data_IF_039797164257
#
_entry.id   IF_039797164257
#
_cell.length_a   1.000
_cell.length_b   1.000
_cell.length_c   1.000
_cell.angle_alpha   90.00
_cell.angle_beta   90.00
_cell.angle_gamma   90.00
#
_symmetry.space_group_name_H-M   'P 1'
#
loop_
_entity.id
_entity.type
_entity.pdbx_description
1 polymer ?
#
# COMPACT_ATOMS: atom_id res chain seq x y z
N UNK A 1 2.08 24.84 -21.85
CA UNK A 1 0.78 23.51 -21.32
C UNK A 1 -0.13 24.72 -20.41
N UNK A 2 -1.20 24.63 -20.03
CA UNK A 2 -2.08 25.28 -19.04
C UNK A 2 -1.93 24.52 -17.77
N UNK A 3 -1.44 25.92 -16.60
CA UNK A 3 -0.99 24.77 -15.14
C UNK A 3 -1.95 23.88 -14.85
N UNK A 4 -3.62 24.06 -15.02
CA UNK A 4 -4.23 23.16 -14.43
C UNK A 4 -4.28 21.46 -15.35
N UNK A 5 -4.24 21.76 -17.08
CA UNK A 5 -3.83 20.56 -17.34
C UNK A 5 -2.71 19.50 -17.03
N UNK A 6 -1.38 20.50 -16.48
CA UNK A 6 -0.25 19.55 -15.67
C UNK A 6 -0.57 19.44 -14.53
N UNK A 7 -1.21 20.20 -13.71
CA UNK A 7 -1.70 19.59 -12.21
C UNK A 7 -2.53 18.38 -12.41
N UNK A 8 -3.55 18.23 -12.91
CA UNK A 8 -4.28 16.82 -13.48
C UNK A 8 -3.96 15.65 -13.98
N UNK A 9 -2.66 15.57 -14.87
CA UNK A 9 -1.67 14.50 -15.33
C UNK A 9 -1.32 14.24 -13.86
N UNK A 10 -0.37 15.27 -13.22
CA UNK A 10 0.72 15.08 -11.97
C UNK A 10 -0.37 14.23 -10.79
N UNK A 11 -1.13 15.04 -11.04
CA UNK A 11 -2.19 14.03 -9.94
C UNK A 11 -3.03 12.74 -9.86
N UNK A 12 -2.79 12.04 -11.25
CA UNK A 12 -3.29 11.08 -11.45
C UNK A 12 -2.07 9.97 -11.63
N UNK A 13 -1.26 10.63 -12.03
CA UNK A 13 0.20 9.91 -11.68
C UNK A 13 0.46 9.35 -10.45
N UNK A 14 0.60 10.26 -9.82
CA UNK A 14 0.83 10.38 -8.08
C UNK A 14 -0.42 9.13 -7.75
N UNK A 15 -1.46 9.64 -7.59
CA UNK A 15 -2.51 8.58 -7.40
C UNK A 15 -2.14 6.94 -7.62
N UNK A 16 -2.01 7.42 -8.86
CA UNK A 16 -1.51 5.67 -9.38
C UNK A 16 -0.47 5.24 -8.72
N UNK A 17 0.66 5.93 -9.26
CA UNK A 17 2.05 5.45 -8.85
C UNK A 17 2.76 5.20 -7.45
N UNK A 18 1.45 5.83 -6.55
CA UNK A 18 2.14 5.90 -4.66
C UNK A 18 1.66 4.57 -4.16
N UNK A 19 0.36 4.14 -4.83
CA UNK A 19 -0.07 2.46 -4.58
C UNK A 19 0.84 1.26 -5.26
N UNK A 20 1.25 1.63 -6.20
CA UNK A 20 1.78 0.37 -6.39
C UNK A 20 3.84 0.39 -6.13
N UNK A 21 4.18 -0.07 -5.98
CA UNK A 21 5.66 -0.42 -5.79
C UNK A 21 6.41 0.00 -7.21
N UNK A 22 6.27 0.69 -7.51
CA UNK A 22 6.84 1.63 -8.85
C UNK A 22 7.94 3.01 -9.07
N UNK A 23 7.90 3.53 -7.40
CA UNK A 23 8.62 4.78 -7.07
C UNK A 23 7.91 5.97 -7.63
N UNK A 24 6.95 6.65 -7.04
CA UNK A 24 6.39 7.80 -7.45
C UNK A 24 6.85 8.90 -7.84
N UNK A 25 7.93 9.29 -6.91
CA UNK A 25 9.08 10.21 -7.12
C UNK A 25 9.92 10.56 -8.63
N UNK A 26 9.92 9.22 -8.63
CA UNK A 26 11.08 9.02 -9.75
C UNK A 26 9.96 9.35 -10.85
N UNK A 27 9.07 9.21 -11.71
CA UNK A 27 7.58 9.26 -12.32
C UNK A 27 7.52 10.80 -12.28
N UNK A 28 7.29 11.25 -10.96
CA UNK A 28 7.06 12.92 -10.95
C UNK A 28 7.60 13.74 -11.60
N UNK A 29 9.81 13.55 -11.18
CA UNK A 29 10.13 13.96 -11.61
C UNK A 29 10.62 14.26 -13.11
N UNK A 30 10.30 12.89 -13.94
CA UNK A 30 10.03 13.12 -15.18
C UNK A 30 8.94 13.69 -16.02
N UNK A 31 7.69 13.30 -15.47
CA UNK A 31 6.57 14.09 -15.69
C UNK A 31 6.64 15.69 -15.89
N UNK A 32 7.05 16.11 -14.68
CA UNK A 32 7.77 17.23 -14.45
C UNK A 32 8.35 17.88 -15.77
N UNK A 33 9.52 17.22 -16.04
CA UNK A 33 10.69 17.90 -17.33
C UNK A 33 9.75 17.75 -18.23
N UNK A 34 8.64 16.76 -18.63
CA UNK A 34 8.17 16.61 -20.30
C UNK A 34 6.84 17.86 -20.02
N UNK A 35 6.47 18.18 -18.73
CA UNK A 35 5.48 19.24 -19.00
C UNK A 35 5.96 20.31 -19.08
N UNK A 36 7.23 20.70 -18.81
CA UNK A 36 8.01 21.94 -18.17
C UNK A 36 7.50 22.33 -17.37
N UNK A 37 6.97 21.62 -16.07
CA UNK A 37 6.52 22.00 -14.88
C UNK A 37 7.61 21.42 -13.59
N UNK A 38 8.85 22.89 -13.74
CA UNK A 38 9.42 23.10 -12.61
C UNK A 38 10.22 24.10 -11.74
N UNK A 39 10.46 23.53 -10.61
CA UNK A 39 11.00 24.95 -9.82
C UNK A 39 10.54 24.66 -8.43
N UNK A 40 10.46 25.61 -7.56
CA UNK A 40 10.01 25.69 -6.02
C UNK A 40 8.84 25.28 -5.99
N UNK A 41 7.93 26.15 -6.80
CA UNK A 41 6.34 25.50 -6.99
C UNK A 41 6.31 23.84 -7.38
N UNK A 42 6.42 23.52 -8.14
CA UNK A 42 6.78 22.08 -8.78
C UNK A 42 6.67 21.30 -7.44
N UNK A 43 8.29 21.35 -6.76
CA UNK A 43 8.50 20.51 -5.47
C UNK A 43 7.36 20.72 -4.65
N UNK A 44 6.63 21.55 -4.24
CA UNK A 44 5.80 21.87 -2.92
C UNK A 44 4.55 21.39 -3.66
N UNK A 45 4.11 21.40 -4.84
CA UNK A 45 2.92 20.84 -5.38
C UNK A 45 3.18 19.32 -5.35
N UNK A 46 3.75 18.54 -5.48
CA UNK A 46 4.21 17.10 -5.69
C UNK A 46 4.39 17.18 -4.35
N UNK A 47 4.42 17.35 -3.31
CA UNK A 47 4.59 17.07 -1.97
C UNK A 47 2.76 17.35 -1.44
N UNK A 48 2.33 18.09 -1.82
CA UNK A 48 1.08 18.36 -1.66
C UNK A 48 0.00 17.19 -2.21
N UNK A 49 0.55 16.78 -3.85
CA UNK A 49 -0.26 15.97 -4.18
C UNK A 49 -0.28 14.10 -3.39
N UNK A 50 1.03 14.20 -3.06
CA UNK A 50 0.99 13.31 -2.04
C UNK A 50 0.61 13.03 -0.85
N UNK A 51 0.04 14.04 -0.08
CA UNK A 51 -1.03 14.70 0.81
C UNK A 51 -2.37 14.03 0.52
N UNK A 52 -2.38 14.00 -1.01
CA UNK A 52 -4.11 14.01 -1.62
C UNK A 52 -3.45 12.80 -1.50
N UNK A 53 -2.98 11.80 -1.82
CA UNK A 53 -2.78 10.35 -2.24
C UNK A 53 -3.14 9.35 -0.86
N UNK A 54 -2.51 10.38 0.35
CA UNK A 54 -2.40 9.88 2.22
C UNK A 54 -3.85 9.82 2.58
N UNK A 55 -4.35 10.89 1.73
CA UNK A 55 -5.89 11.18 2.59
C UNK A 55 -6.77 10.45 2.09
N UNK A 56 -6.31 9.98 0.93
CA UNK A 56 -7.35 8.64 0.13
C UNK A 56 -7.22 7.47 0.91
N UNK A 57 -5.76 7.13 1.22
CA UNK A 57 -6.00 6.35 1.82
C UNK A 57 -6.81 6.22 3.86
N UNK A 58 -6.55 7.37 4.31
CA UNK A 58 -7.36 7.52 5.60
C UNK A 58 -9.00 7.70 5.56
N UNK A 59 -9.45 8.12 4.34
CA UNK A 59 -10.55 8.13 4.27
C UNK A 59 -11.32 6.79 3.24
N UNK A 60 -10.71 6.03 2.51
CA UNK A 60 -11.08 4.59 2.70
C UNK A 60 -10.83 3.47 4.14
N UNK A 61 -10.26 3.97 4.89
CA UNK A 61 -9.74 3.25 6.14
C UNK A 61 -10.19 3.64 7.24
N UNK A 62 -11.20 4.83 7.03
CA UNK A 62 -11.40 5.69 8.01
C UNK A 62 -12.25 4.54 9.39
N UNK A 63 -12.77 4.49 9.17
CA UNK A 63 -13.60 3.16 10.27
C UNK A 63 -12.68 1.95 10.08
N UNK A 64 -11.54 1.48 10.12
CA UNK A 64 -10.35 1.18 10.48
C UNK A 64 -9.46 1.83 11.29
N UNK A 65 -9.13 2.60 11.22
CA UNK A 65 -8.13 3.72 11.74
C UNK A 65 -8.88 3.99 13.01
N UNK A 66 -9.98 4.46 12.63
CA UNK A 66 -10.63 5.72 14.06
C UNK A 66 -11.33 4.40 14.73
N UNK A 67 -11.23 5.03 16.43
CA UNK A 67 -12.09 4.05 17.51
C UNK A 67 -13.50 4.39 17.21
N UNK A 68 -13.80 6.12 17.17
CA UNK A 68 -14.92 7.22 17.12
C UNK A 68 -15.98 6.32 16.71
N UNK A 69 -16.33 4.95 15.51
CA UNK A 69 -17.49 4.75 15.23
C UNK A 69 -18.38 4.37 15.92
N UNK A 70 -19.64 4.85 15.92
CA UNK A 70 -21.06 4.66 16.61
C UNK A 70 -21.47 3.10 16.75
N UNK A 71 -21.08 2.03 15.87
CA UNK A 71 -21.11 1.08 15.59
C UNK A 71 -20.20 -0.05 16.16
N UNK A 72 -19.11 0.30 16.88
CA UNK A 72 -18.16 -0.14 17.10
C UNK A 72 -18.38 -1.05 18.62
N UNK A 73 -18.16 -2.48 18.58
CA UNK A 73 -18.36 -3.08 19.46
C UNK A 73 -16.67 -2.76 20.47
N UNK A 74 -16.66 -3.43 21.74
CA UNK A 74 -15.32 -3.42 22.52
C UNK A 74 -13.84 -3.94 22.10
N UNK A 75 -14.48 -5.09 20.95
CA UNK A 75 -13.13 -5.90 20.76
C UNK A 75 -12.59 -5.24 19.63
N UNK A 76 -13.18 -4.84 18.63
CA UNK A 76 -13.36 -3.67 17.34
C UNK A 76 -12.08 -2.40 17.92
N UNK A 77 -12.74 -1.56 19.30
CA UNK A 77 -12.02 -0.85 19.47
C UNK A 77 -10.31 -1.26 20.52
N UNK A 78 -10.22 -2.39 20.72
CA UNK A 78 -9.21 -2.86 21.24
C UNK A 78 -8.43 -3.18 19.85
N UNK A 79 -8.60 -4.13 18.95
CA UNK A 79 -7.98 -4.00 17.72
C UNK A 79 -7.48 -2.75 17.25
N UNK A 80 -8.10 -1.83 16.93
CA UNK A 80 -7.62 -0.38 16.67
C UNK A 80 -6.37 -0.12 17.67
N UNK A 81 -6.76 -0.22 18.93
CA UNK A 81 -5.81 0.35 19.75
C UNK A 81 -4.30 0.18 19.69
N UNK A 82 -4.38 -2.18 19.44
CA UNK A 82 -3.39 -2.76 18.75
C UNK A 82 -2.48 -1.96 17.68
N UNK A 83 -3.35 -1.95 16.38
CA UNK A 83 -3.23 -1.20 15.50
C UNK A 83 -1.91 -0.10 15.69
N UNK A 84 -2.81 1.16 16.42
CA UNK A 84 -2.19 1.99 16.43
C UNK A 84 -0.60 1.69 17.68
N UNK A 85 -0.77 0.81 18.46
CA UNK A 85 0.24 0.17 19.34
C UNK A 85 1.44 0.05 18.35
N UNK A 86 1.04 -1.16 17.18
CA UNK A 86 2.19 -1.52 16.13
C UNK A 86 2.59 -0.53 15.41
N UNK A 87 1.84 0.17 15.05
CA UNK A 87 2.06 1.44 14.08
C UNK A 87 3.20 2.40 14.61
N UNK A 88 3.07 2.42 16.01
CA UNK A 88 4.23 3.63 16.76
C UNK A 88 5.00 2.62 16.98
N UNK A 89 5.09 1.33 17.42
CA UNK A 89 6.31 0.67 17.23
C UNK A 89 7.31 0.72 16.12
N UNK A 90 6.76 0.25 14.64
CA UNK A 90 7.34 0.72 13.72
C UNK A 90 7.56 1.82 12.92
N UNK A 91 6.76 3.16 13.58
CA UNK A 91 7.46 4.28 12.83
C UNK A 91 8.44 5.20 14.05
N UNK A 92 8.38 5.04 15.22
CA UNK A 92 9.17 5.47 16.14
C UNK A 92 10.31 5.79 15.36
N UNK A 93 10.81 3.96 15.41
CA UNK A 93 12.23 4.05 14.81
C UNK A 93 12.58 4.41 13.41
N UNK A 94 11.96 4.26 12.60
CA UNK A 94 12.37 5.08 11.09
C UNK A 94 12.12 6.27 11.40
N UNK A 95 11.55 7.24 12.54
CA UNK A 95 11.62 8.45 12.14
C UNK A 95 12.79 8.84 12.88
N UNK A 96 13.04 8.54 13.72
CA UNK A 96 14.40 8.65 14.43
C UNK A 96 15.87 8.25 13.54
N UNK A 97 15.93 7.47 13.08
CA UNK A 97 16.70 7.20 11.75
C UNK A 97 16.51 7.83 10.77
N UNK A 98 15.31 8.35 9.69
CA UNK A 98 15.34 9.24 9.46
C UNK A 98 15.62 10.90 9.52
N UNK A 99 15.60 11.04 11.06
CA UNK A 99 15.88 12.39 11.32
C UNK A 99 17.26 12.61 11.78
N UNK A 100 18.29 11.95 11.84
CA UNK A 100 19.47 11.51 12.23
C UNK A 100 20.07 11.70 10.72
N UNK A 101 20.20 10.62 9.82
CA UNK A 101 20.74 9.76 8.77
C UNK A 101 20.20 10.56 7.53
N UNK A 102 18.77 11.18 7.81
CA UNK A 102 18.17 11.31 6.06
C UNK A 102 18.84 11.87 5.11
N UNK A 103 19.68 13.23 5.44
CA UNK A 103 20.32 13.77 4.59
C UNK A 103 21.47 12.80 3.88
N UNK A 104 22.15 11.87 4.50
CA UNK A 104 23.05 11.18 4.12
C UNK A 104 22.67 10.10 3.51
N UNK A 105 21.01 9.68 3.78
CA UNK A 105 20.64 8.23 3.07
C UNK A 105 20.30 8.80 1.68
N UNK A 106 19.90 10.42 1.95
CA UNK A 106 19.33 10.88 0.92
C UNK A 106 20.73 11.41 -0.66
N UNK A 107 21.72 11.84 0.15
CA UNK A 107 23.02 11.86 -1.34
C UNK A 107 22.55 10.35 -1.57
N UNK A 108 23.19 9.41 -0.85
CA UNK A 108 24.00 8.09 -1.13
C UNK A 108 22.60 7.54 -2.05
N UNK A 109 21.33 7.51 -1.80
CA UNK A 109 20.45 7.12 -2.27
C UNK A 109 19.73 7.19 -3.69
N UNK A 110 19.32 8.15 -3.55
CA UNK A 110 18.66 9.69 -4.29
C UNK A 110 19.61 9.03 -5.71
N UNK A 111 20.54 8.43 -6.51
CA UNK A 111 21.33 8.52 -7.45
C UNK A 111 20.32 7.84 -8.39
N UNK A 112 20.29 8.17 -9.94
CA UNK A 112 19.29 7.60 -10.59
C UNK A 112 20.04 6.17 -10.93
N UNK A 113 21.37 5.62 -10.57
CA UNK A 113 21.97 4.18 -10.91
C UNK A 113 21.46 3.45 -9.69
N UNK A 114 21.33 4.11 -8.47
CA UNK A 114 21.18 3.27 -7.13
C UNK A 114 19.40 2.96 -6.74
N UNK A 115 18.56 3.82 -7.84
CA UNK A 115 17.24 3.64 -7.53
C UNK A 115 16.87 2.68 -8.56
N UNK A 116 17.91 2.82 -9.89
CA UNK A 116 17.44 1.72 -10.78
C UNK A 116 17.62 0.02 -10.02
N UNK A 117 18.85 0.34 -9.37
CA UNK A 117 19.15 -1.18 -9.14
C UNK A 117 18.06 -1.57 -7.76
N UNK A 118 17.94 -0.59 -7.01
CA UNK A 118 16.87 -1.05 -5.69
C UNK A 118 15.36 -1.46 -6.43
N UNK A 119 14.99 -1.32 -7.57
CA UNK A 119 13.98 -1.65 -8.18
C UNK A 119 13.70 -2.96 -8.86
N UNK A 120 15.30 -3.31 -9.31
CA UNK A 120 15.67 -4.67 -10.41
C UNK A 120 15.78 -5.74 -8.84
N UNK A 121 16.18 -5.55 -8.11
CA UNK A 121 16.32 -6.06 -6.63
C UNK A 121 14.92 -6.57 -5.81
N UNK A 122 14.78 -5.30 -5.73
CA UNK A 122 13.06 -4.97 -5.38
C UNK A 122 11.99 -6.34 -6.20
N UNK A 123 12.23 -5.97 -7.41
CA UNK A 123 11.13 -7.27 -8.01
C UNK A 123 11.66 -8.26 -8.10
N UNK A 124 12.97 -9.04 -7.75
CA UNK A 124 13.57 -10.15 -7.66
C UNK A 124 13.13 -10.31 -6.82
N UNK A 125 13.36 -9.95 -5.50
CA UNK A 125 12.99 -10.36 -4.37
C UNK A 125 11.53 -10.36 -4.05
N UNK A 126 10.67 -9.75 -4.59
CA UNK A 126 9.52 -9.96 -4.71
C UNK A 126 8.89 -11.18 -5.50
N UNK A 127 9.72 -11.68 -6.67
CA UNK A 127 9.30 -13.00 -7.95
C UNK A 127 9.63 -13.76 -6.74
N UNK A 128 11.22 -13.97 -5.91
CA UNK A 128 11.60 -15.00 -4.92
C UNK A 128 10.84 -15.48 -4.00
N UNK A 129 9.51 -14.13 -3.30
CA UNK A 129 8.83 -14.03 -2.03
C UNK A 129 7.38 -15.63 -2.93
N UNK A 130 7.40 -14.99 -3.83
CA UNK A 130 6.25 -15.25 -4.53
C UNK A 130 6.15 -16.70 -4.99
N UNK A 131 7.47 -17.30 -5.83
CA UNK A 131 7.52 -18.23 -5.77
C UNK A 131 7.99 -19.72 -4.56
N UNK A 132 8.31 -18.55 -3.76
CA UNK A 132 8.46 -19.55 -2.13
C UNK A 132 7.40 -20.34 -1.36
N UNK A 133 6.56 -19.02 -1.70
CA UNK A 133 5.11 -18.81 -1.17
C UNK A 133 4.24 -19.75 -1.71
N UNK A 134 4.07 -19.98 -3.11
CA UNK A 134 3.50 -20.84 -4.10
C UNK A 134 3.63 -22.68 -3.82
N UNK A 135 4.71 -22.78 -2.82
CA UNK A 135 4.74 -24.06 -2.34
C UNK A 135 3.92 -24.50 -0.81
N UNK A 136 3.85 -23.46 -0.36
CA UNK A 136 3.32 -23.26 1.27
C UNK A 136 1.98 -23.05 0.83
N UNK A 137 1.00 -24.00 1.21
CA UNK A 137 -0.74 -24.01 1.07
C UNK A 137 -1.29 -22.32 1.78
N UNK A 138 -1.81 -22.11 0.50
CA UNK A 138 -2.52 -20.49 0.95
C UNK A 138 -2.57 -20.24 2.16
N UNK A 139 -1.50 -18.95 2.69
CA UNK A 139 -1.51 -18.80 4.16
C UNK A 139 -3.21 -18.06 4.16
N UNK A 140 -3.85 -18.56 5.01
CA UNK A 140 -4.78 -17.45 5.09
C UNK A 140 -4.59 -15.95 6.20
N UNK A 141 -4.72 -15.26 4.95
CA UNK A 141 -4.04 -14.01 5.38
C UNK A 141 -5.64 -13.26 6.12
N UNK A 142 -5.85 -13.68 7.58
CA UNK A 142 -6.53 -13.26 8.42
C UNK A 142 -6.79 -11.87 7.69
N UNK A 143 -7.50 -11.20 7.05
CA UNK A 143 -8.57 -10.11 6.53
C UNK A 143 -9.66 -10.04 7.26
N UNK A 144 -9.95 -9.92 8.60
CA UNK A 144 -11.58 -9.44 9.21
C UNK A 144 -12.40 -9.04 8.06
N UNK A 145 -12.75 -9.29 6.98
CA UNK A 145 -13.80 -8.83 6.41
C UNK A 145 -13.96 -9.76 5.44
N UNK A 146 -15.26 -10.38 5.38
CA UNK A 146 -15.58 -11.75 4.69
C UNK A 146 -15.34 -12.99 4.92
N UNK A 147 -15.26 -14.12 5.95
CA UNK A 147 -15.24 -15.43 5.58
C UNK A 147 -15.38 -15.87 4.34
N UNK A 148 -14.96 -16.00 3.41
CA UNK A 148 -14.79 -17.23 2.37
C UNK A 148 -13.45 -18.13 2.63
N UNK A 149 -14.33 -19.04 2.91
CA UNK A 149 -13.87 -20.35 2.96
C UNK A 149 -13.79 -20.97 1.73
N UNK A 150 -12.40 -21.09 1.06
CA UNK A 150 -11.97 -21.40 -0.31
C UNK A 150 -11.67 -22.51 -0.21
N UNK A 151 -11.85 -23.79 0.51
CA UNK A 151 -12.02 -25.14 0.58
C UNK A 151 -11.19 -25.46 -1.10
N UNK A 152 -9.69 -25.42 -0.94
CA UNK A 152 -9.23 -26.14 -2.08
C UNK A 152 -8.82 -27.53 -1.55
N UNK A 153 -9.46 -28.75 -2.35
CA UNK A 153 -9.22 -30.11 -1.68
C UNK A 153 -7.55 -30.62 -2.74
N UNK A 154 -7.10 -31.57 -1.52
CA UNK A 154 -5.31 -31.89 -2.46
C UNK A 154 -5.16 -32.23 -3.52
N UNK A 155 -4.66 -31.93 -4.78
CA UNK A 155 -4.38 -32.19 -5.99
C UNK A 155 -4.46 -33.89 -6.34
N UNK A 156 -5.55 -34.43 -6.69
CA UNK A 156 -6.09 -35.90 -6.85
C UNK A 156 -6.53 -35.82 -7.40
N UNK A 157 -7.79 -35.17 -8.12
CA UNK A 157 -8.83 -35.35 -9.05
C UNK A 157 -9.53 -34.05 -9.68
N UNK A 158 -8.83 -34.13 -10.49
CA UNK A 158 -9.05 -33.35 -11.96
C UNK A 158 -10.84 -33.34 -12.33
N UNK A 159 -11.22 -32.17 -12.46
CA UNK A 159 -11.97 -32.06 -12.66
C UNK A 159 -13.51 -31.80 -11.99
N UNK A 160 -13.74 -30.45 -12.02
CA UNK A 160 -15.43 -29.92 -12.07
C UNK A 160 -15.70 -29.68 -10.49
N UNK A 161 -15.81 -28.37 -9.94
CA UNK A 161 -17.06 -27.57 -9.26
C UNK A 161 -16.20 -26.61 -8.03
N UNK A 162 -16.25 -25.54 -8.26
CA UNK A 162 -16.19 -24.58 -6.95
C UNK A 162 -17.67 -24.51 -6.17
N UNK A 163 -17.85 -25.38 -5.49
CA UNK A 163 -18.85 -25.22 -4.87
C UNK A 163 -19.09 -23.92 -4.22
N UNK A 164 -20.09 -22.58 -4.66
CA UNK A 164 -20.21 -21.43 -3.90
C UNK A 164 -21.56 -22.11 -2.99
N UNK A 165 -21.47 -22.57 -1.36
CA UNK A 165 -21.81 -22.65 -0.92
C UNK A 165 -22.45 -21.66 0.05
N UNK A 166 -23.84 -20.90 -0.13
CA UNK A 166 -24.72 -19.85 0.28
C UNK A 166 -24.92 -20.80 1.39
N UNK A 167 -24.89 -19.99 2.73
CA UNK A 167 -25.41 -20.40 4.12
C UNK A 167 -26.70 -19.67 4.07
N UNK A 168 -27.29 -19.82 3.31
CA UNK A 168 -28.46 -20.33 4.33
C UNK A 168 -28.94 -21.29 5.08
N UNK A 169 -28.82 -20.11 6.92
CA UNK A 169 -30.19 -21.07 7.09
C UNK A 169 -30.69 -22.31 7.31
N UNK A 170 -29.55 -22.98 8.25
CA UNK A 170 -30.70 -24.37 9.38
C UNK A 170 -29.78 -24.20 10.39
N UNK A 171 -30.38 -23.80 11.73
CA UNK A 171 -31.42 -24.79 12.14
C UNK A 171 -30.70 -25.74 13.04
N UNK A 172 -31.40 -26.07 14.32
CA UNK A 172 -30.99 -26.74 15.01
C UNK A 172 -29.77 -27.04 16.76
N UNK A 173 -30.65 -26.58 17.44
CA UNK A 173 -29.99 -26.49 19.23
C UNK A 173 -29.26 -26.47 19.45
#
# INVERSE_FOLDING_TARGET
>A
MDSFFSAIILGIVEGITEFLPISSTGHLILVNKLVGFTGNFANMFDVVIQLGAILSVVVYFWSRIFPFGSNKTIIEKKEVWGLWQKTVIGVVPALLIGGTLGKRVEELLFNPLTVALALVIGGIVLIVIERRNRNRGLYEIHSEEKFYTVRVLPDNYRCCRAILERDEIVGII
#
